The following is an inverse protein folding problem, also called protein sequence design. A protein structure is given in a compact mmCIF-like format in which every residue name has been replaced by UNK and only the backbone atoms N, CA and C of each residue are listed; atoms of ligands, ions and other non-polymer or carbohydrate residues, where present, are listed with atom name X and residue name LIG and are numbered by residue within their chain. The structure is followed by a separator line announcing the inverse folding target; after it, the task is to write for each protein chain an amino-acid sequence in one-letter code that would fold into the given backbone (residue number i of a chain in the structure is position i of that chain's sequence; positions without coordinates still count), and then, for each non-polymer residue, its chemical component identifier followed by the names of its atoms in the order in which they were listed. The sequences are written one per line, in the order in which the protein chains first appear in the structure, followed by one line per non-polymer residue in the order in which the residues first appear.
data_IF_321776764075
#
_entry.id   IF_321776764075
#
_cell.length_a   1.000
_cell.length_b   1.000
_cell.length_c   1.000
_cell.angle_alpha   90.00
_cell.angle_beta   90.00
_cell.angle_gamma   90.00
#
_symmetry.space_group_name_H-M   'P 1'
#
loop_
_entity.id
_entity.type
_entity.pdbx_description
1 polymer ?
#
# COMPACT_ATOMS: atom_id res chain seq x y z
N UNK A 1 -15.92 13.00 -10.78
CA UNK A 1 -14.64 12.93 -10.95
C UNK A 1 -14.06 13.38 -12.34
N UNK A 2 -13.50 14.14 -12.83
CA UNK A 2 -13.14 14.57 -14.19
C UNK A 2 -12.32 12.60 -14.87
N UNK A 3 -12.72 13.03 -16.21
CA UNK A 3 -12.11 12.07 -16.67
C UNK A 3 -9.81 12.31 -16.59
N UNK A 4 -9.59 13.36 -16.52
CA UNK A 4 -8.30 13.57 -16.20
C UNK A 4 -8.17 12.74 -14.96
N UNK A 5 -8.65 13.21 -13.82
CA UNK A 5 -8.18 12.62 -12.57
C UNK A 5 -8.40 11.51 -12.07
N UNK A 6 -9.14 10.48 -13.05
CA UNK A 6 -8.92 8.75 -13.13
C UNK A 6 -7.97 8.36 -13.82
N UNK A 7 -7.78 8.78 -15.17
CA UNK A 7 -6.24 8.67 -15.77
C UNK A 7 -5.17 8.86 -14.96
N UNK A 8 -4.83 10.03 -14.52
CA UNK A 8 -3.75 10.00 -13.25
C UNK A 8 -3.75 9.44 -11.93
N UNK A 9 -4.88 8.82 -11.79
CA UNK A 9 -5.40 7.85 -10.60
C UNK A 9 -4.33 6.38 -11.21
N UNK A 10 -5.14 5.69 -12.65
CA UNK A 10 -4.97 4.59 -13.14
C UNK A 10 -3.24 4.61 -13.03
N UNK A 11 -2.71 5.83 -13.34
CA UNK A 11 -1.11 5.63 -13.87
C UNK A 11 -0.29 6.12 -12.52
N UNK A 12 -0.90 6.33 -11.76
CA UNK A 12 -0.18 6.32 -10.52
C UNK A 12 -0.16 4.59 -9.57
N UNK A 13 -1.52 4.18 -9.79
CA UNK A 13 -1.68 2.66 -9.21
C UNK A 13 -0.87 1.66 -9.86
N UNK A 14 -0.68 1.66 -11.93
CA UNK A 14 -0.05 0.75 -12.21
C UNK A 14 1.34 0.61 -12.14
N UNK A 15 2.27 2.63 -11.92
CA UNK A 15 4.02 2.65 -11.20
C UNK A 15 4.08 1.94 -10.10
N UNK A 16 3.51 2.30 -9.08
CA UNK A 16 3.51 1.85 -8.31
C UNK A 16 2.99 0.51 -7.86
N UNK A 17 1.89 -0.59 -7.98
CA UNK A 17 2.52 -1.59 -8.48
C UNK A 17 3.51 -2.46 -8.81
N UNK A 18 3.46 -1.83 -9.94
CA UNK A 18 4.83 -2.62 -10.84
C UNK A 18 6.26 -1.85 -9.20
N UNK A 19 6.25 -1.22 -8.94
CA UNK A 19 7.32 -0.90 -8.17
C UNK A 19 7.34 -1.51 -7.12
N UNK A 20 6.19 -1.72 -6.12
CA UNK A 20 5.98 -2.75 -5.22
C UNK A 20 6.00 -4.36 -5.76
N UNK A 21 5.95 -4.44 -6.56
CA UNK A 21 6.26 -6.02 -6.93
C UNK A 21 7.80 -5.97 -7.27
N UNK A 22 8.29 -5.10 -7.77
CA UNK A 22 9.39 -5.30 -7.78
C UNK A 22 10.82 -5.32 -6.48
N UNK A 23 10.38 -4.04 -5.93
CA UNK A 23 11.12 -3.72 -4.41
C UNK A 23 10.52 -4.24 -3.37
N UNK A 24 9.41 -4.92 -3.61
CA UNK A 24 9.02 -5.49 -2.38
C UNK A 24 7.84 -4.24 -1.02
N UNK A 25 9.13 -3.36 -1.44
CA UNK A 25 8.51 -2.44 -0.27
C UNK A 25 7.02 -1.34 -1.03
N UNK A 26 6.26 -1.49 0.01
CA UNK A 26 4.88 -1.25 -0.41
C UNK A 26 4.63 0.05 -1.11
N UNK A 27 3.97 0.35 -2.10
CA UNK A 27 4.33 1.58 -2.99
C UNK A 27 3.43 2.94 -2.42
N UNK A 28 3.43 2.80 -0.95
CA UNK A 28 3.37 4.26 -0.49
C UNK A 28 4.01 5.38 -0.46
N UNK A 29 5.62 4.94 -0.85
CA UNK A 29 6.43 6.17 -0.93
C UNK A 29 6.34 6.86 -2.15
N UNK A 30 5.51 5.96 -3.17
CA UNK A 30 5.62 6.42 -4.53
C UNK A 30 4.25 7.07 -4.48
N UNK A 31 3.03 6.44 -3.66
CA UNK A 31 1.53 7.29 -3.73
C UNK A 31 1.35 8.42 -2.93
N UNK A 32 1.99 8.15 -1.79
CA UNK A 32 1.59 9.35 -1.31
C UNK A 32 2.05 10.93 -1.13
N UNK A 33 3.50 11.03 -1.92
CA UNK A 33 3.49 11.95 -2.43
C UNK A 33 2.98 12.49 -3.76
N UNK A 34 2.37 11.18 -4.36
CA UNK A 34 1.87 11.60 -5.54
C UNK A 34 0.54 12.33 -5.39
N UNK A 35 -0.31 11.95 -4.84
CA UNK A 35 -1.69 12.14 -3.94
C UNK A 35 -1.49 13.88 -3.75
N UNK A 36 -0.46 13.62 -3.04
CA UNK A 36 -0.32 15.19 -2.05
C UNK A 36 0.27 16.11 -3.13
N UNK A 37 1.23 16.13 -3.97
CA UNK A 37 1.57 17.25 -4.74
C UNK A 37 1.15 17.15 -6.37
N UNK A 38 0.14 15.92 -6.58
CA UNK A 38 -0.37 16.44 -8.11
C UNK A 38 -1.89 16.15 -8.10
N UNK A 39 -2.37 15.84 -6.80
CA UNK A 39 -4.00 15.80 -6.56
C UNK A 39 -4.54 17.21 -5.37
N UNK A 40 -3.37 17.36 -4.88
CA UNK A 40 -3.65 18.18 -3.40
C UNK A 40 -4.25 17.96 -2.23
N UNK A 41 -4.19 16.66 -2.15
CA UNK A 41 -4.08 15.82 -1.01
C UNK A 41 -4.35 16.00 -0.03
N UNK A 42 -4.42 16.61 1.32
CA UNK A 42 -4.52 16.56 2.73
C UNK A 42 -3.27 15.24 3.32
N UNK A 43 -2.19 15.58 3.71
CA UNK A 43 -1.43 14.16 3.84
C UNK A 43 -2.30 13.14 4.85
N UNK A 44 -3.01 13.37 5.62
CA UNK A 44 -4.25 12.10 5.78
C UNK A 44 -4.87 11.75 5.12
N UNK A 45 -5.38 12.73 4.24
CA UNK A 45 -6.24 11.71 3.15
C UNK A 45 -5.58 11.62 2.16
N UNK A 46 -4.27 11.39 2.08
CA UNK A 46 -3.02 10.45 1.13
C UNK A 46 -2.79 9.62 1.85
N UNK A 47 -2.78 9.80 3.26
CA UNK A 47 -1.85 8.42 3.75
C UNK A 47 -3.14 7.49 3.40
N UNK A 48 -4.57 7.96 4.26
CA UNK A 48 -5.40 6.83 3.97
C UNK A 48 -5.92 6.31 3.34
N UNK A 49 -5.73 7.12 1.84
CA UNK A 49 -6.38 6.21 0.37
C UNK A 49 -5.12 5.28 0.13
N UNK A 50 -4.02 5.58 0.47
CA UNK A 50 -2.95 4.81 0.08
C UNK A 50 -2.67 3.78 0.84
N UNK A 51 -3.34 3.61 1.88
CA UNK A 51 -3.39 2.58 3.12
C UNK A 51 -4.64 1.52 2.21
N UNK A 52 -5.72 2.19 1.61
CA UNK A 52 -6.89 1.54 1.41
C UNK A 52 -6.31 1.17 -0.45
N UNK A 53 -5.52 1.32 -0.94
CA UNK A 53 -5.10 0.93 -1.91
C UNK A 53 -3.91 -0.52 -1.70
N UNK A 54 -3.60 -0.03 -0.34
CA UNK A 54 -2.22 -0.79 -0.27
C UNK A 54 -2.83 -2.37 0.12
N UNK A 55 -3.48 -2.20 1.28
CA UNK A 55 -3.91 -3.48 2.09
C UNK A 55 -5.00 -4.52 1.61
N UNK A 56 -5.96 -4.01 0.69
CA UNK A 56 -7.20 -4.62 0.36
C UNK A 56 -6.69 -5.97 -1.17
N UNK A 57 -5.80 -5.08 -2.16
CA UNK A 57 -5.78 -5.77 -3.16
C UNK A 57 -4.39 -6.16 -3.51
N UNK A 58 -3.53 -5.02 -3.18
CA UNK A 58 -2.22 -5.81 -3.30
C UNK A 58 -1.62 -6.27 -2.55
N UNK A 59 -1.87 -6.23 -0.66
CA UNK A 59 -0.95 -6.67 0.05
C UNK A 59 -1.74 -8.23 0.64
N UNK A 60 -3.12 -8.52 0.28
CA UNK A 60 -3.61 -9.82 -0.17
C UNK A 60 -3.35 -10.71 -1.41
N UNK A 61 -3.30 -10.23 -2.58
CA UNK A 61 -2.77 -10.87 -3.63
C UNK A 61 -1.38 -11.16 -3.40
N UNK A 62 -0.76 -10.43 -3.12
CA UNK A 62 0.97 -10.10 -2.90
C UNK A 62 0.83 -11.09 -1.69
N UNK A 63 0.40 -11.24 -0.57
CA UNK A 63 0.65 -12.64 0.36
C UNK A 63 0.40 -13.78 -0.66
N UNK A 64 -0.28 -13.65 -0.67
CA UNK A 64 -1.24 -15.05 -1.63
C UNK A 64 -0.26 -15.87 -2.36
N UNK A 65 0.32 -14.99 -3.35
CA UNK A 65 1.56 -15.55 -3.93
C UNK A 65 2.90 -15.97 -3.48
N UNK A 66 3.22 -15.47 -2.38
CA UNK A 66 4.17 -15.88 -1.45
C UNK A 66 3.82 -16.88 -0.97
N UNK A 67 2.60 -16.75 -0.13
CA UNK A 67 2.33 -18.38 0.64
C UNK A 67 2.17 -19.42 -0.47
N UNK A 68 1.38 -19.34 -1.76
CA UNK A 68 1.42 -20.75 -2.35
C UNK A 68 2.43 -21.16 -2.88
N UNK A 69 4.06 -20.01 -3.43
CA UNK A 69 5.20 -20.20 -3.14
C UNK A 69 6.26 -20.90 -2.09
N UNK A 70 5.63 -20.63 -0.88
CA UNK A 70 6.45 -21.38 0.31
C UNK A 70 7.07 -20.08 0.59
N UNK A 71 7.35 -19.06 0.21
CA UNK A 71 8.24 -18.05 0.81
C UNK A 71 7.63 -17.41 1.67
N UNK A 72 6.95 -17.58 2.26
CA UNK A 72 6.01 -16.63 3.49
C UNK A 72 5.59 -17.70 4.74
N UNK A 73 6.35 -16.93 5.54
CA UNK A 73 6.84 -17.95 6.91
C UNK A 73 5.47 -16.70 7.86
N UNK A 74 3.83 -17.69 7.92
CA UNK A 74 3.06 -17.38 8.33
C UNK A 74 2.97 -17.23 10.09
N UNK A 75 4.07 -17.84 11.16
CA UNK A 75 4.43 -17.56 12.67
C UNK A 75 4.96 -16.10 12.85
N UNK A 76 6.10 -16.24 12.21
CA UNK A 76 6.84 -14.94 12.43
C UNK A 76 5.90 -13.67 11.79
N UNK A 77 5.17 -13.73 10.63
CA UNK A 77 3.70 -12.83 10.34
C UNK A 77 2.71 -12.66 11.21
N UNK A 78 2.33 -13.26 12.39
CA UNK A 78 1.61 -13.44 13.19
C UNK A 78 2.09 -13.09 14.63
N UNK A 79 3.30 -13.07 14.89
CA UNK A 79 3.90 -12.86 15.87
C UNK A 79 4.46 -11.42 15.67
N UNK A 80 4.57 -10.82 14.66
CA UNK A 80 5.12 -9.61 14.41
C UNK A 80 3.77 -8.67 14.30
N UNK A 81 2.88 -9.28 13.41
CA UNK A 81 1.63 -8.72 13.75
C UNK A 81 1.23 -8.04 15.19
N UNK A 82 0.81 -9.24 16.21
CA UNK A 82 0.76 -8.63 17.25
C UNK A 82 1.01 -7.84 18.29
N UNK A 83 2.55 -7.49 18.21
CA UNK A 83 3.42 -6.57 18.33
C UNK A 83 3.03 -5.04 17.48
N UNK A 84 2.75 -5.41 16.03
CA UNK A 84 2.56 -4.29 15.30
C UNK A 84 1.04 -3.44 15.59
N UNK A 85 -0.05 -4.73 16.12
CA UNK A 85 -1.03 -3.78 16.76
C UNK A 85 -1.01 -2.90 17.81
N UNK A 86 -0.32 -3.72 18.71
CA UNK A 86 -0.25 -2.60 19.70
C UNK A 86 0.88 -1.63 19.39
N UNK A 87 2.17 -1.49 19.01
CA UNK A 87 2.70 -0.36 18.68
C UNK A 87 2.23 0.77 17.58
N UNK A 88 1.08 0.07 17.03
CA UNK A 88 0.54 1.19 15.92
C UNK A 88 -0.96 1.77 16.59
N UNK A 89 -1.15 1.03 17.49
CA UNK A 89 -2.22 2.09 18.47
C UNK A 89 -2.19 3.34 18.88
N UNK A 90 -0.75 3.28 19.58
CA UNK A 90 0.00 4.89 20.00
C UNK A 90 0.43 5.56 19.39
N UNK A 91 0.90 5.25 17.99
CA UNK A 91 1.15 6.04 17.04
C UNK A 91 0.77 6.71 15.87
N UNK A 92 -0.78 5.96 15.77
CA UNK A 92 -1.71 7.12 14.67
C UNK A 92 -2.07 7.89 15.02
#
# INVERSE_FOLDING_TARGET
MSVTMILILLLIGAAAGFASGFVGVGGGIIIVPALVFFLGFSQHMAQGTSLALMLPPIGLLGFYNYYKSGNANITAALVIAAAFIFGAYFGS
#
